data_IF_028201233484
#
_entry.id   IF_028201233484
#
_cell.length_a   1.000
_cell.length_b   1.000
_cell.length_c   1.000
_cell.angle_alpha   90.00
_cell.angle_beta   90.00
_cell.angle_gamma   90.00
#
_symmetry.space_group_name_H-M   'P 1'
#
loop_
_entity.id
_entity.type
_entity.pdbx_description
1 polymer ?
#
# COMPACT_ATOMS: atom_id res chain seq x y z
N UNK A 1 -29.09 -9.65 -16.97
CA UNK A 1 -30.36 -8.92 -16.10
C UNK A 1 -30.36 -7.29 -16.81
N UNK A 2 -31.22 -6.45 -16.14
CA UNK A 2 -31.20 -5.60 -16.89
C UNK A 2 -30.18 -4.17 -15.67
N UNK A 3 -29.70 -3.30 -16.57
CA UNK A 3 -28.77 -2.04 -15.94
C UNK A 3 -29.63 -1.57 -14.72
N UNK A 4 -30.69 -1.56 -14.22
CA UNK A 4 -31.23 -1.35 -12.72
C UNK A 4 -31.00 -2.89 -12.18
N UNK A 5 -31.30 -3.79 -12.32
CA UNK A 5 -31.12 -4.57 -11.35
C UNK A 5 -29.83 -5.09 -10.84
N UNK A 6 -28.72 -4.82 -12.36
CA UNK A 6 -27.45 -4.87 -11.48
C UNK A 6 -26.97 -3.71 -11.02
N UNK A 7 -27.51 -2.38 -11.13
CA UNK A 7 -27.09 -1.67 -10.28
C UNK A 7 -27.81 -1.72 -8.68
N UNK A 8 -28.72 -1.88 -8.54
CA UNK A 8 -29.47 -2.95 -7.43
C UNK A 8 -28.81 -3.70 -6.54
N UNK A 9 -28.25 -4.56 -7.49
CA UNK A 9 -27.37 -5.87 -7.16
C UNK A 9 -25.77 -5.24 -6.43
N UNK A 10 -25.59 -4.83 -7.12
CA UNK A 10 -24.11 -3.76 -6.80
C UNK A 10 -24.22 -3.50 -5.02
N UNK A 11 -25.62 -2.82 -4.95
CA UNK A 11 -25.60 -1.63 -3.97
C UNK A 11 -26.13 -2.92 -2.52
N UNK A 12 -27.11 -3.83 -2.67
CA UNK A 12 -26.99 -4.79 -1.75
C UNK A 12 -25.76 -5.53 -1.53
N UNK A 13 -24.86 -6.04 -2.68
CA UNK A 13 -23.13 -6.80 -2.39
C UNK A 13 -22.68 -5.65 -1.15
N UNK A 14 -22.35 -4.81 -1.48
CA UNK A 14 -21.69 -3.07 -0.93
C UNK A 14 -22.14 -3.45 0.55
N UNK A 15 -23.31 -3.28 0.53
CA UNK A 15 -23.83 -3.03 1.72
C UNK A 15 -24.03 -3.97 2.80
N UNK A 16 -24.03 -5.54 2.69
CA UNK A 16 -24.94 -6.34 3.03
C UNK A 16 -23.91 -7.55 2.90
N UNK A 17 -22.83 -7.87 1.68
CA UNK A 17 -21.45 -8.96 1.79
C UNK A 17 -20.34 -7.95 2.20
N UNK A 18 -20.23 -6.82 2.18
CA UNK A 18 -18.80 -6.27 1.61
C UNK A 18 -18.86 -5.43 2.84
N UNK A 19 -20.30 -4.92 4.00
CA UNK A 19 -20.57 -4.31 4.79
C UNK A 19 -20.06 -2.77 4.77
N UNK A 20 -20.12 -2.08 3.27
CA UNK A 20 -19.14 -0.85 3.10
C UNK A 20 -19.99 0.10 3.74
N UNK A 21 -19.09 1.02 4.18
CA UNK A 21 -19.49 2.01 5.29
C UNK A 21 -19.76 3.43 4.43
N UNK A 22 -19.59 3.35 3.24
CA UNK A 22 -19.65 4.26 2.36
C UNK A 22 -20.77 4.25 1.54
N UNK A 23 -22.22 4.26 2.09
CA UNK A 23 -23.36 3.99 1.29
C UNK A 23 -23.73 5.00 0.87
N UNK A 24 -23.47 5.97 1.94
CA UNK A 24 -24.15 7.51 1.99
C UNK A 24 -24.08 7.88 0.78
N UNK A 25 -22.40 7.67 -0.62
CA UNK A 25 -22.13 8.33 -0.84
C UNK A 25 -22.88 7.28 -3.02
N UNK A 26 -23.50 6.42 -2.27
CA UNK A 26 -23.52 5.03 -3.67
C UNK A 26 -24.71 5.91 -4.19
N UNK A 27 -24.30 5.87 -5.97
CA UNK A 27 -24.95 6.16 -6.55
C UNK A 27 -24.44 6.12 -8.45
N UNK A 28 -24.81 5.92 -9.34
CA UNK A 28 -24.00 5.70 -10.47
C UNK A 28 -23.08 6.27 -11.08
N UNK A 29 -22.96 8.11 -11.02
CA UNK A 29 -21.63 8.58 -11.06
C UNK A 29 -20.62 8.60 -9.54
N UNK A 30 -21.28 7.66 -9.34
CA UNK A 30 -19.35 7.63 -7.58
C UNK A 30 -18.82 6.90 -8.09
N UNK A 31 -17.26 7.43 -7.79
CA UNK A 31 -15.97 6.59 -8.49
C UNK A 31 -16.15 5.56 -6.89
N UNK A 32 -15.89 3.96 -7.78
CA UNK A 32 -15.79 2.86 -7.42
C UNK A 32 -14.52 3.41 -6.02
N UNK A 33 -13.44 3.74 -6.46
CA UNK A 33 -12.36 3.59 -5.32
C UNK A 33 -12.44 4.97 -4.44
N UNK A 34 -12.63 6.67 -4.74
CA UNK A 34 -12.61 7.51 -4.53
C UNK A 34 -14.04 7.43 -3.51
N UNK A 35 -15.15 7.15 -3.56
CA UNK A 35 -16.15 7.42 -3.04
C UNK A 35 -17.21 6.36 -2.08
N UNK A 36 -16.72 5.21 -3.09
CA UNK A 36 -16.79 3.99 -2.27
C UNK A 36 -16.00 3.27 -1.59
N UNK A 37 -14.16 3.22 -1.81
CA UNK A 37 -13.49 2.77 -0.89
C UNK A 37 -13.59 1.35 -1.83
N UNK A 38 -13.39 0.88 -3.65
CA UNK A 38 -13.19 -0.22 -3.21
C UNK A 38 -12.24 -0.06 -4.14
N UNK A 39 -10.99 -0.69 -3.66
CA UNK A 39 -10.06 -1.46 -4.29
C UNK A 39 -10.33 -2.14 -5.57
N UNK A 40 -9.34 -2.19 -6.51
CA UNK A 40 -9.41 -3.53 -7.17
C UNK A 40 -9.78 -5.25 -6.44
N UNK A 41 -9.46 -5.76 -5.30
CA UNK A 41 -9.63 -6.90 -4.50
C UNK A 41 -11.50 -6.72 -4.84
N UNK A 42 -11.83 -6.04 -3.51
CA UNK A 42 -13.25 -5.72 -3.35
C UNK A 42 -13.95 -5.34 -4.78
N UNK A 43 -13.60 -4.65 -5.62
CA UNK A 43 -14.38 -4.71 -6.77
C UNK A 43 -14.56 -5.55 -7.88
N UNK A 44 -13.11 -6.65 -7.51
CA UNK A 44 -13.30 -8.05 -8.06
C UNK A 44 -14.34 -9.08 -6.83
N UNK A 45 -14.38 -8.71 -5.75
CA UNK A 45 -15.04 -9.39 -4.82
C UNK A 45 -16.76 -9.06 -5.35
N UNK A 46 -16.58 -7.98 -5.48
CA UNK A 46 -18.01 -7.67 -5.68
C UNK A 46 -18.85 -7.95 -7.14
N UNK A 47 -17.39 -8.17 -8.25
CA UNK A 47 -17.40 -8.72 -9.58
C UNK A 47 -18.19 -10.44 -9.30
N UNK A 48 -17.33 -11.16 -8.38
CA UNK A 48 -17.31 -12.47 -8.45
C UNK A 48 -19.09 -12.81 -7.86
N UNK A 49 -19.60 -11.79 -7.05
CA UNK A 49 -20.90 -11.71 -5.82
C UNK A 49 -21.68 -12.01 -7.23
N UNK A 50 -21.68 -11.12 -7.74
CA UNK A 50 -22.62 -10.43 -8.74
C UNK A 50 -22.47 -11.64 -9.66
N UNK A 51 -21.58 -12.44 -10.40
CA UNK A 51 -21.76 -14.14 -11.03
C UNK A 51 -22.15 -15.08 -10.41
N UNK A 52 -22.09 -14.94 -9.28
CA UNK A 52 -21.92 -16.08 -8.15
C UNK A 52 -23.61 -15.88 -8.23
N UNK A 53 -24.28 -14.76 -7.90
CA UNK A 53 -25.90 -15.16 -6.85
C UNK A 53 -26.53 -14.68 -8.24
N UNK A 54 -25.92 -13.79 -9.62
CA UNK A 54 -26.91 -13.64 -10.47
C UNK A 54 -26.73 -14.35 -11.92
N UNK A 55 -25.49 -14.91 -11.99
CA UNK A 55 -25.73 -16.13 -12.93
C UNK A 55 -24.94 -15.22 -14.05
N UNK A 56 -24.43 -14.09 -14.11
CA UNK A 56 -23.52 -12.92 -14.83
C UNK A 56 -22.39 -13.22 -15.50
N UNK A 57 -22.17 -14.13 -16.67
CA UNK A 57 -20.78 -14.44 -16.43
C UNK A 57 -20.18 -13.44 -17.48
N UNK A 58 -18.88 -12.26 -16.96
CA UNK A 58 -18.08 -11.45 -17.58
C UNK A 58 -16.85 -12.50 -18.50
N UNK A 59 -16.53 -12.19 -19.86
CA UNK A 59 -15.73 -12.60 -20.47
C UNK A 59 -14.18 -12.31 -20.14
N UNK A 60 -13.31 -12.58 -19.69
CA UNK A 60 -12.12 -12.40 -18.82
C UNK A 60 -11.17 -11.26 -19.88
N UNK A 61 -11.36 -10.57 -21.46
CA UNK A 61 -10.97 -10.03 -21.98
C UNK A 61 -11.27 -8.77 -21.93
N UNK A 62 -12.58 -8.69 -21.28
CA UNK A 62 -13.13 -7.13 -20.05
C UNK A 62 -12.91 -6.64 -18.96
N UNK A 63 -12.21 -8.29 -18.43
CA UNK A 63 -12.02 -7.65 -16.81
C UNK A 63 -10.33 -6.79 -17.21
N UNK A 64 -9.36 -7.34 -17.99
CA UNK A 64 -8.11 -6.80 -17.83
C UNK A 64 -7.98 -5.68 -19.18
N UNK A 65 -9.25 -5.07 -18.81
CA UNK A 65 -8.98 -3.64 -20.18
C UNK A 65 -9.71 -2.65 -20.36
N UNK A 66 -10.61 -2.45 -19.06
CA UNK A 66 -11.42 -1.16 -18.84
C UNK A 66 -10.93 -0.82 -17.42
N UNK A 67 -10.89 0.77 -17.31
CA UNK A 67 -10.62 1.41 -16.38
C UNK A 67 -12.01 1.58 -16.01
N UNK A 68 -12.39 0.73 -15.02
CA UNK A 68 -13.28 1.07 -13.97
C UNK A 68 -13.76 2.06 -13.44
N UNK A 69 -14.35 3.65 -13.29
CA UNK A 69 -13.80 4.48 -12.26
C UNK A 69 -15.22 4.70 -11.62
N UNK A 70 -16.42 4.54 -12.25
CA UNK A 70 -17.51 4.41 -11.72
C UNK A 70 -18.37 2.64 -11.32
N UNK A 71 -19.71 3.34 -10.29
CA UNK A 71 -20.14 2.34 -10.36
C UNK A 71 -21.29 2.08 -11.62
N UNK A 72 -21.35 2.98 -12.66
CA UNK A 72 -21.91 3.25 -13.57
C UNK A 72 -21.57 2.36 -14.90
N UNK A 73 -19.97 2.27 -15.11
CA UNK A 73 -19.30 1.72 -15.62
C UNK A 73 -19.08 -0.01 -14.96
N UNK A 74 -19.25 -0.09 -14.13
CA UNK A 74 -19.84 -1.38 -13.58
C UNK A 74 -20.83 -1.68 -13.70
N UNK A 75 -21.62 -1.37 -13.65
CA UNK A 75 -23.43 -1.60 -13.90
C UNK A 75 -23.54 -1.99 -16.13
N UNK A 76 -22.94 -1.10 -16.15
CA UNK A 76 -23.17 -1.18 -17.95
C UNK A 76 -21.71 -2.18 -18.03
N UNK A 77 -20.98 -2.66 -17.67
CA UNK A 77 -20.33 -3.90 -18.08
C UNK A 77 -20.87 -5.40 -17.88
N UNK A 78 -21.65 -5.41 -17.04
CA UNK A 78 -22.53 -6.30 -16.72
C UNK A 78 -23.80 -6.36 -17.30
N UNK A 79 -24.21 -5.32 -17.68
CA UNK A 79 -25.90 -4.93 -18.61
C UNK A 79 -25.18 -5.58 -20.00
N UNK A 80 -24.14 -5.31 -20.52
CA UNK A 80 -23.36 -5.50 -21.78
C UNK A 80 -23.28 -7.19 -21.59
N UNK A 81 -22.51 -7.53 -20.62
CA UNK A 81 -22.24 -9.28 -20.43
C UNK A 81 -23.83 -10.02 -20.83
N UNK A 82 -24.75 -8.99 -19.97
CA UNK A 82 -25.71 -9.93 -20.15
C UNK A 82 -26.95 -10.07 -21.59
N UNK A 83 -26.05 -9.29 -22.80
CA UNK A 83 -26.99 -9.41 -23.69
C UNK A 83 -26.63 -10.91 -24.49
N UNK A 84 -27.92 -11.33 -25.21
CA UNK A 84 -27.58 -12.94 -25.92
C UNK A 84 -27.11 -12.45 -26.80
N UNK A 85 -25.54 -12.37 -26.82
CA UNK A 85 -24.83 -13.05 -27.75
C UNK A 85 -23.64 -14.44 -27.35
N UNK A 86 -23.56 -15.40 -27.62
CA UNK A 86 -23.67 -16.48 -26.33
C UNK A 86 -22.14 -17.09 -26.60
N UNK A 87 -21.61 -17.34 -25.48
CA UNK A 87 -21.04 -18.00 -25.01
C UNK A 87 -21.15 -18.94 -23.52
N UNK A 88 -21.82 -19.84 -22.88
CA UNK A 88 -21.48 -20.76 -21.89
C UNK A 88 -19.83 -20.62 -21.30
N UNK A 89 -19.33 -19.90 -20.53
CA UNK A 89 -18.48 -19.81 -19.97
C UNK A 89 -18.06 -21.11 -18.58
N UNK A 90 -17.58 -21.53 -18.95
CA UNK A 90 -17.20 -22.80 -18.06
C UNK A 90 -16.75 -22.32 -16.87
N UNK A 91 -16.95 -23.22 -15.40
CA UNK A 91 -16.78 -22.81 -13.96
C UNK A 91 -15.71 -22.40 -13.93
N UNK A 92 -15.06 -21.50 -12.92
CA UNK A 92 -14.05 -20.60 -12.65
C UNK A 92 -12.54 -21.50 -12.10
N UNK A 93 -13.17 -22.68 -11.58
CA UNK A 93 -12.14 -23.66 -11.05
C UNK A 93 -10.75 -24.05 -12.14
N UNK A 94 -11.41 -24.47 -13.02
CA UNK A 94 -10.23 -24.44 -14.10
C UNK A 94 -9.61 -23.67 -15.09
N UNK A 95 -10.13 -22.80 -14.93
CA UNK A 95 -9.81 -21.25 -15.27
C UNK A 95 -8.73 -20.47 -14.90
N UNK A 96 -8.70 -20.20 -13.61
CA UNK A 96 -7.96 -20.10 -12.76
C UNK A 96 -6.23 -21.02 -12.78
N UNK A 97 -6.48 -22.05 -12.64
CA UNK A 97 -5.36 -23.07 -12.46
C UNK A 97 -4.67 -22.63 -14.33
N UNK A 98 -5.56 -22.41 -15.04
CA UNK A 98 -4.93 -22.26 -16.40
C UNK A 98 -4.03 -21.02 -17.13
N UNK A 99 -5.02 -19.99 -15.82
CA UNK A 99 -4.32 -18.96 -15.81
C UNK A 99 -3.29 -18.42 -15.07
N UNK A 100 -2.77 -19.13 -13.98
CA UNK A 100 -1.73 -19.20 -13.10
C UNK A 100 -0.69 -20.23 -14.02
N UNK A 101 -0.68 -20.49 -14.87
CA UNK A 101 -0.10 -21.37 -15.89
C UNK A 101 0.49 -21.03 -16.95
N UNK A 102 -0.79 -19.65 -17.10
CA UNK A 102 -0.31 -18.72 -18.47
C UNK A 102 0.90 -17.77 -17.85
N UNK A 103 0.34 -17.34 -16.32
CA UNK A 103 1.18 -16.09 -16.35
C UNK A 103 2.81 -16.13 -15.62
N UNK A 104 2.58 -17.85 -15.52
CA UNK A 104 3.65 -18.37 -14.80
C UNK A 104 5.02 -18.49 -16.16
N UNK A 105 3.90 -18.44 -17.31
CA UNK A 105 4.94 -18.92 -18.46
C UNK A 105 5.33 -18.03 -19.41
N UNK A 106 4.45 -16.57 -19.72
CA UNK A 106 4.46 -15.67 -19.54
C UNK A 106 6.23 -14.42 -18.50
N UNK A 107 6.25 -15.10 -17.54
CA UNK A 107 6.66 -14.35 -16.51
C UNK A 107 5.96 -12.92 -16.28
N UNK A 108 4.43 -13.24 -16.83
CA UNK A 108 3.90 -11.58 -16.46
C UNK A 108 3.67 -12.25 -14.63
N UNK A 109 4.20 -11.44 -13.55
CA UNK A 109 3.99 -11.57 -12.31
C UNK A 109 2.68 -11.10 -11.87
N UNK A 110 2.05 -11.43 -11.32
CA UNK A 110 0.37 -10.98 -10.81
C UNK A 110 0.83 -9.40 -11.28
N UNK A 111 1.56 -8.65 -11.20
CA UNK A 111 1.38 -7.21 -11.66
C UNK A 111 2.17 -6.75 -13.22
N UNK A 112 2.30 -7.88 -14.00
CA UNK A 112 1.94 -7.31 -15.18
C UNK A 112 3.65 -6.73 -15.69
N UNK A 113 4.71 -6.21 -15.03
CA UNK A 113 5.67 -5.76 -15.14
C UNK A 113 7.18 -6.59 -14.93
N UNK A 114 7.58 -6.55 -16.25
CA UNK A 114 9.54 -6.72 -15.82
C UNK A 114 10.27 -6.92 -14.76
N UNK A 115 10.27 -6.21 -13.99
CA UNK A 115 10.71 -5.93 -12.82
C UNK A 115 10.19 -6.19 -11.45
N UNK A 116 10.19 -7.00 -10.43
CA UNK A 116 9.88 -7.70 -9.24
C UNK A 116 10.88 -6.55 -8.53
N UNK A 117 10.25 -5.35 -8.39
CA UNK A 117 11.14 -4.59 -7.17
C UNK A 117 9.91 -4.81 -6.10
N UNK A 118 10.32 -4.60 -4.75
CA UNK A 118 9.69 -5.38 -4.05
C UNK A 118 9.14 -3.90 -3.07
N UNK A 119 8.00 -4.07 -3.09
CA UNK A 119 6.85 -3.49 -2.11
C UNK A 119 6.21 -3.99 -0.50
N UNK A 120 7.31 -3.71 0.12
CA UNK A 120 7.41 -4.71 1.20
C UNK A 120 7.93 -3.38 2.53
N UNK A 121 8.21 -2.20 2.16
CA UNK A 121 8.69 -1.22 3.50
C UNK A 121 9.02 0.29 2.82
N UNK A 122 7.64 1.03 3.18
CA UNK A 122 7.49 2.12 2.48
C UNK A 122 8.68 3.76 3.36
N UNK A 123 9.08 3.11 4.33
CA UNK A 123 10.68 4.17 4.96
C UNK A 123 11.70 3.55 3.83
N UNK A 124 11.97 2.28 3.40
CA UNK A 124 13.51 1.33 2.79
C UNK A 124 13.04 1.86 1.12
N UNK A 125 12.17 1.93 0.57
CA UNK A 125 11.78 2.35 -0.44
C UNK A 125 11.82 3.94 -0.72
N UNK A 126 11.76 4.85 -0.01
CA UNK A 126 11.67 6.29 0.22
C UNK A 126 13.39 6.54 -0.22
N UNK A 127 14.45 6.38 0.75
CA UNK A 127 15.19 6.23 0.67
C UNK A 127 16.26 5.76 -0.31
N UNK A 128 15.52 4.56 -0.36
CA UNK A 128 16.17 4.01 -1.63
C UNK A 128 15.84 4.78 -3.09
N UNK A 129 14.85 5.19 -3.24
CA UNK A 129 14.64 6.18 -4.32
C UNK A 129 15.76 6.90 -4.66
N UNK A 130 16.16 7.98 -3.66
CA UNK A 130 17.27 8.52 -3.87
C UNK A 130 18.49 8.13 -4.45
N UNK A 131 18.88 6.53 -3.81
CA UNK A 131 19.87 6.12 -4.52
C UNK A 131 19.42 5.33 -5.91
N UNK A 132 18.33 4.89 -5.89
CA UNK A 132 18.44 5.01 -7.69
C UNK A 132 18.46 6.18 -8.67
N UNK A 133 17.94 7.00 -8.10
CA UNK A 133 18.36 8.50 -8.69
C UNK A 133 19.25 9.17 -9.09
N UNK A 134 20.82 8.37 -8.41
CA UNK A 134 21.98 8.74 -8.37
C UNK A 134 22.38 7.38 -9.54
N UNK A 135 21.79 6.36 -9.83
CA UNK A 135 21.95 5.27 -10.48
C UNK A 135 23.03 4.25 -9.31
N UNK A 136 22.58 4.38 -8.87
CA UNK A 136 23.72 3.46 -7.36
C UNK A 136 22.81 2.18 -7.04
N UNK A 137 23.34 1.03 -6.44
CA UNK A 137 22.66 -0.01 -6.54
C UNK A 137 22.20 0.47 -5.17
N UNK A 138 21.11 0.29 -4.89
CA UNK A 138 19.84 0.58 -3.85
C UNK A 138 19.81 -1.25 -3.30
N UNK A 139 19.55 -2.23 -3.81
CA UNK A 139 18.97 -3.79 -3.74
C UNK A 139 19.47 -3.98 -2.67
N UNK A 140 20.74 -3.60 -2.34
CA UNK A 140 21.37 -4.71 -0.70
C UNK A 140 20.60 -3.59 0.50
N UNK A 141 20.36 -2.96 0.46
CA UNK A 141 19.43 -2.40 1.51
C UNK A 141 18.37 -3.10 1.60
N UNK A 142 17.37 -3.51 0.51
CA UNK A 142 16.10 -4.58 1.05
C UNK A 142 16.81 -5.63 1.47
N UNK A 143 17.91 -6.04 1.81
CA UNK A 143 18.23 -7.81 2.33
C UNK A 143 17.48 -7.67 3.81
N UNK A 144 17.87 -6.07 4.43
CA UNK A 144 17.32 -6.37 5.52
C UNK A 144 15.92 -5.99 5.95
N UNK A 145 15.08 -6.09 4.95
CA UNK A 145 13.53 -5.40 4.83
C UNK A 145 12.81 -7.01 5.42
N UNK A 146 13.51 -8.24 4.97
CA UNK A 146 12.96 -9.94 5.25
C UNK A 146 12.72 -9.85 7.00
N UNK A 147 13.31 -9.18 7.65
CA UNK A 147 13.58 -9.37 9.13
C UNK A 147 13.12 -7.88 10.25
N UNK A 148 12.87 -7.36 8.93
CA UNK A 148 12.27 -6.18 9.32
C UNK A 148 11.32 -5.90 10.64
N UNK A 149 11.80 -5.31 11.67
CA UNK A 149 10.77 -4.74 13.13
C UNK A 149 9.56 -5.28 12.97
N UNK A 150 8.58 -6.34 13.77
CA UNK A 150 7.39 -6.41 13.69
C UNK A 150 7.17 -6.64 14.97
N UNK A 151 5.50 -6.44 15.21
CA UNK A 151 5.06 -6.60 16.69
C UNK A 151 4.08 -7.54 16.53
N UNK A 152 3.75 -8.28 17.94
CA UNK A 152 2.76 -9.00 18.05
C UNK A 152 1.75 -8.72 19.04
N UNK A 153 0.45 -8.10 18.65
CA UNK A 153 -0.37 -6.94 19.47
C UNK A 153 -0.84 -7.94 20.43
N UNK A 154 -1.89 -7.60 21.48
CA UNK A 154 -1.80 -7.94 23.47
C UNK A 154 -3.21 -8.86 22.50
N UNK A 155 -4.09 -9.11 21.26
CA UNK A 155 -4.70 -9.88 20.83
C UNK A 155 -4.03 -11.02 20.14
N UNK A 156 -2.59 -10.86 20.26
CA UNK A 156 -2.00 -11.87 19.03
C UNK A 156 -2.06 -11.97 17.64
N UNK A 157 -2.31 -10.43 17.27
CA UNK A 157 -1.60 -10.32 15.83
C UNK A 157 -0.32 -9.80 15.69
N UNK A 158 -0.17 -9.67 14.46
CA UNK A 158 0.72 -9.42 13.66
C UNK A 158 0.84 -7.76 13.45
N UNK A 159 1.17 -7.18 13.76
CA UNK A 159 1.37 -5.94 13.70
C UNK A 159 2.71 -5.39 13.21
N UNK A 160 2.40 -4.42 11.74
CA UNK A 160 3.82 -3.49 11.39
C UNK A 160 3.84 -2.35 11.45
N UNK A 161 3.00 -1.93 12.00
CA UNK A 161 3.26 -0.65 12.63
C UNK A 161 2.46 -0.74 14.40
N UNK A 162 3.59 -0.52 14.98
CA UNK A 162 3.39 -0.23 16.43
C UNK A 162 4.21 0.79 17.69
N UNK A 163 4.32 1.08 18.83
CA UNK A 163 5.03 2.12 19.07
C UNK A 163 6.43 1.51 19.33
N UNK A 164 6.75 0.26 19.25
CA UNK A 164 8.05 -0.31 19.63
C UNK A 164 9.11 -0.35 18.07
N UNK A 165 8.54 -0.26 17.08
CA UNK A 165 8.92 -0.23 16.03
C UNK A 165 10.01 0.97 15.70
N UNK A 166 11.19 1.14 15.73
CA UNK A 166 11.77 2.46 15.08
C UNK A 166 12.44 1.92 13.93
N UNK A 167 13.37 3.13 13.31
CA UNK A 167 13.38 3.52 11.82
C UNK A 167 15.37 3.24 12.16
N UNK A 168 15.62 3.24 13.15
CA UNK A 168 17.36 3.85 13.49
C UNK A 168 18.15 2.36 13.18
N UNK A 169 17.76 1.68 13.08
CA UNK A 169 18.66 0.47 12.33
C UNK A 169 18.57 0.55 10.81
N UNK A 170 17.79 1.24 10.06
CA UNK A 170 17.91 1.37 9.05
C UNK A 170 18.56 2.46 8.06
N UNK A 171 18.27 3.62 9.74
CA UNK A 171 18.73 5.02 9.51
C UNK A 171 20.25 4.96 9.62
N UNK A 172 20.64 4.34 11.07
CA UNK A 172 21.81 4.41 10.86
C UNK A 172 22.70 3.73 9.86
N UNK A 173 22.00 2.32 9.24
CA UNK A 173 22.66 1.57 8.17
C UNK A 173 22.64 2.46 6.87
N UNK A 174 21.74 3.32 6.63
CA UNK A 174 21.51 4.13 5.38
C UNK A 174 22.88 5.20 5.25
N UNK A 175 22.96 5.45 6.68
CA UNK A 175 24.13 6.68 6.78
C UNK A 175 25.44 6.09 6.27
N UNK A 176 25.86 4.46 6.96
CA UNK A 176 26.85 3.86 6.81
C UNK A 176 26.96 3.29 5.46
N UNK A 177 26.41 2.31 4.44
CA UNK A 177 26.60 2.08 3.28
C UNK A 177 26.75 3.49 2.59
N UNK A 178 25.49 4.13 2.32
CA UNK A 178 25.14 5.14 1.28
C UNK A 178 26.16 6.68 1.94
N UNK A 179 25.94 6.70 2.95
CA UNK A 179 26.93 8.15 3.50
C UNK A 179 25.78 9.04 3.84
N UNK A 180 24.71 9.46 3.20
CA UNK A 180 23.30 10.43 3.66
C UNK A 180 22.57 10.23 4.98
N UNK A 181 22.83 10.89 5.82
CA UNK A 181 22.37 11.15 7.25
C UNK A 181 20.95 11.45 7.21
N UNK A 182 20.16 10.02 7.32
CA UNK A 182 18.32 10.57 7.60
C UNK A 182 18.05 10.69 8.85
N UNK A 183 17.90 12.47 8.78
CA UNK A 183 17.53 13.28 10.32
C UNK A 183 15.85 12.97 10.64
N UNK A 184 15.54 12.31 11.64
CA UNK A 184 14.07 13.00 11.94
C UNK A 184 13.78 14.17 12.50
N UNK A 185 12.71 14.70 11.59
CA UNK A 185 12.55 16.40 11.65
C UNK A 185 11.02 15.95 13.27
N UNK A 186 9.97 14.93 13.25
CA UNK A 186 9.03 15.09 13.55
C UNK A 186 9.72 14.79 15.25
N UNK A 187 8.83 15.08 16.14
CA UNK A 187 9.08 15.31 17.62
C UNK A 187 8.00 14.53 18.60
N UNK A 188 8.06 13.51 18.98
CA UNK A 188 7.05 12.82 19.60
C UNK A 188 6.53 13.59 20.76
N UNK A 189 7.35 14.30 21.34
CA UNK A 189 6.73 14.98 22.62
C UNK A 189 6.13 16.64 22.33
N UNK A 190 6.25 16.71 20.71
CA UNK A 190 5.71 18.34 20.15
C UNK A 190 3.99 17.78 19.49
N UNK A 191 2.96 18.59 19.59
CA UNK A 191 1.82 18.76 19.18
C UNK A 191 1.86 18.49 17.75
N UNK A 192 0.58 17.91 17.42
CA UNK A 192 0.49 17.75 15.61
C UNK A 192 1.13 18.95 14.80
N UNK A 193 0.24 19.78 15.52
CA UNK A 193 0.07 21.29 14.81
C UNK A 193 1.67 21.82 14.97
N UNK A 194 2.88 22.09 15.99
CA UNK A 194 3.59 21.96 15.75
C UNK A 194 4.40 21.42 15.25
N UNK A 195 4.28 19.96 15.16
CA UNK A 195 5.02 19.33 13.68
C UNK A 195 4.59 19.64 12.40
N UNK A 196 3.38 20.35 12.32
CA UNK A 196 2.69 20.26 10.86
C UNK A 196 3.74 21.91 10.41
N UNK A 197 3.53 22.48 11.78
CA UNK A 197 4.69 23.60 11.59
C UNK A 197 5.75 23.30 10.95
N UNK A 198 6.90 22.78 11.55
CA UNK A 198 8.24 22.52 11.09
C UNK A 198 8.36 21.66 9.97
N UNK A 199 6.92 20.85 9.84
CA UNK A 199 7.58 20.46 8.49
C UNK A 199 7.29 21.01 6.81
N UNK A 200 6.33 21.92 7.33
CA UNK A 200 6.01 22.97 6.64
C UNK A 200 6.91 23.95 6.04
N UNK A 201 8.20 24.07 7.35
CA UNK A 201 8.75 25.21 7.01
C UNK A 201 10.04 24.25 6.41
N UNK A 202 10.61 22.56 6.60
CA UNK A 202 11.26 22.13 6.21
C UNK A 202 10.49 22.17 4.62
N UNK A 203 9.47 21.75 4.04
CA UNK A 203 9.00 22.02 2.69
C UNK A 203 9.68 23.31 1.69
N UNK A 204 9.03 24.44 2.70
CA UNK A 204 9.86 25.60 1.56
C UNK A 204 11.22 25.85 1.84
N UNK A 205 12.37 25.11 2.32
CA UNK A 205 13.51 25.68 2.78
C UNK A 205 14.16 24.54 2.42
N UNK A 206 14.02 23.11 1.84
CA UNK A 206 14.95 22.67 1.97
C UNK A 206 15.31 22.42 0.16
N UNK A 207 16.67 22.20 0.38
CA UNK A 207 17.59 22.01 -1.16
C UNK A 207 16.69 21.44 -2.02
N UNK A 208 16.80 21.51 -3.30
CA UNK A 208 16.32 20.82 -4.46
C UNK A 208 16.86 19.10 -4.47
N UNK A 209 18.39 19.40 -3.74
CA UNK A 209 18.88 17.53 -3.70
C UNK A 209 18.41 17.00 -1.81
N UNK A 210 17.22 17.87 -1.42
CA UNK A 210 16.53 17.15 0.08
C UNK A 210 15.54 16.43 -0.32
N UNK A 211 15.32 15.48 0.02
CA UNK A 211 14.10 14.92 0.07
C UNK A 211 13.33 14.76 1.43
N UNK A 212 12.20 15.46 1.68
CA UNK A 212 11.57 15.35 2.67
C UNK A 212 10.04 14.42 2.76
N UNK A 213 10.40 13.08 3.94
CA UNK A 213 9.67 12.16 4.43
C UNK A 213 8.67 12.51 5.44
N UNK A 214 7.14 12.13 4.83
CA UNK A 214 6.22 12.20 6.05
C UNK A 214 5.57 11.02 6.09
N UNK A 215 4.96 10.57 7.27
CA UNK A 215 4.43 9.82 7.73
C UNK A 215 2.66 10.29 7.78
N UNK A 216 1.88 9.58 6.78
CA UNK A 216 0.65 9.94 7.21
C UNK A 216 -0.20 8.85 6.78
N UNK A 217 -1.47 8.88 6.87
CA UNK A 217 -2.69 7.64 7.03
C UNK A 217 -3.57 7.76 5.50
N UNK A 218 -3.06 7.17 4.88
CA UNK A 218 -3.34 6.64 3.14
C UNK A 218 -5.10 6.10 2.82
N UNK A 219 -5.76 5.81 4.24
CA UNK A 219 -7.08 5.50 4.21
C UNK A 219 -8.19 7.17 3.78
N UNK A 220 -7.10 8.57 4.23
CA UNK A 220 -7.60 9.17 4.05
C UNK A 220 -7.22 9.72 2.93
N UNK A 221 -6.71 9.88 1.91
CA UNK A 221 -5.93 9.47 0.34
C UNK A 221 -6.56 8.51 -0.48
N UNK A 222 -7.98 8.57 -0.68
CA UNK A 222 -8.35 7.80 -1.65
C UNK A 222 -8.39 8.37 -3.13
N UNK A 223 -7.99 9.37 -3.31
CA UNK A 223 -7.42 9.31 -4.64
C UNK A 223 -5.78 8.52 -5.52
N UNK A 224 -5.82 7.95 -4.52
CA UNK A 224 -4.71 6.32 -5.06
C UNK A 224 -5.44 5.24 -4.68
N UNK A 225 -4.95 4.39 -5.51
CA UNK A 225 -4.88 2.93 -5.83
C UNK A 225 -4.56 2.74 -4.32
N UNK A 226 -5.27 2.57 -3.28
CA UNK A 226 -4.74 1.82 -1.98
C UNK A 226 -5.38 0.75 -2.11
N UNK A 227 -4.60 -0.56 -2.54
CA UNK A 227 -4.84 -1.72 -2.02
C UNK A 227 -5.29 -2.15 -0.43
N UNK A 228 -6.32 -2.53 -0.12
CA UNK A 228 -6.75 -3.39 0.63
C UNK A 228 -7.71 -2.34 1.92
N UNK A 229 -7.89 -1.23 1.29
CA UNK A 229 -8.92 -0.58 2.04
C UNK A 229 -8.81 -0.46 3.98
N UNK A 230 -7.49 -0.20 4.21
CA UNK A 230 -6.94 -0.77 5.75
C UNK A 230 -7.03 0.64 6.24
N UNK A 231 -7.53 0.29 7.51
CA UNK A 231 -8.16 1.80 8.41
C UNK A 231 -7.70 1.32 9.83
N UNK A 232 -6.46 1.80 10.27
CA UNK A 232 -5.27 3.14 9.77
C UNK A 232 -4.57 2.45 8.91
N UNK A 233 -4.26 2.95 7.78
CA UNK A 233 -3.33 2.88 6.76
C UNK A 233 -1.84 3.55 7.10
N UNK A 234 -0.66 3.70 8.30
CA UNK A 234 -0.17 4.28 8.41
C UNK A 234 1.17 4.00 6.80
N UNK A 235 1.78 5.06 6.61
CA UNK A 235 2.71 4.73 5.48
C UNK A 235 3.61 6.37 5.14
N UNK A 236 5.27 5.63 5.02
CA UNK A 236 5.58 6.68 4.89
C UNK A 236 5.85 7.02 3.05
N UNK A 237 5.71 8.75 2.44
CA UNK A 237 6.15 9.10 1.49
C UNK A 237 6.98 10.12 1.66
N UNK A 238 6.94 10.79 0.27
CA UNK A 238 8.04 12.09 0.04
C UNK A 238 6.62 13.39 -0.23
N UNK A 239 7.36 14.39 -0.24
CA UNK A 239 6.54 15.60 -0.44
C UNK A 239 7.06 16.38 -1.19
N UNK A 240 7.08 17.19 -2.42
CA UNK A 240 7.68 18.48 -3.15
C UNK A 240 6.40 19.57 -3.70
N UNK A 241 6.73 20.94 -3.35
CA UNK A 241 6.70 21.93 -4.07
C UNK A 241 6.09 21.72 -5.63
N UNK A 242 4.74 22.40 -5.90
CA UNK A 242 4.37 22.21 -6.99
C UNK A 242 3.91 24.34 -7.42
N UNK A 243 4.19 24.27 -8.92
CA UNK A 243 3.95 25.58 -9.18
C UNK A 243 2.65 26.26 -8.83
N UNK A 244 1.48 25.66 -7.98
CA UNK A 244 0.62 25.93 -7.50
C UNK A 244 0.64 25.25 -5.90
N UNK A 245 0.65 26.79 -5.52
CA UNK A 245 0.85 26.57 -3.46
C UNK A 245 -0.42 25.91 -2.63
N UNK A 246 -1.72 25.66 -3.52
CA UNK A 246 -2.58 24.61 -3.10
C UNK A 246 -2.36 23.26 -3.17
N UNK A 247 -1.39 22.96 -4.14
CA UNK A 247 -1.51 21.64 -4.39
C UNK A 247 0.31 21.43 -4.31
N UNK A 248 0.25 19.91 -3.94
CA UNK A 248 1.84 19.33 -3.45
C UNK A 248 2.30 18.16 -4.44
N UNK A 249 3.05 18.00 -4.91
CA UNK A 249 3.59 16.75 -5.29
C UNK A 249 3.77 15.83 -4.27
N UNK A 250 3.24 14.41 -4.28
CA UNK A 250 3.19 13.29 -3.56
C UNK A 250 3.81 12.46 -4.18
N UNK A 251 4.79 11.94 -3.71
CA UNK A 251 6.05 10.93 -4.28
C UNK A 251 5.97 9.52 -3.46
N UNK A 252 5.43 8.50 -3.99
CA UNK A 252 5.85 7.08 -3.29
C UNK A 252 6.51 5.90 -3.90
N UNK A 253 7.51 5.81 -3.55
CA UNK A 253 8.26 5.17 -4.56
C UNK A 253 7.52 3.85 -4.15
N UNK A 254 6.95 3.15 -2.61
CA UNK A 254 6.96 2.13 -2.81
C UNK A 254 5.70 1.55 -3.15
N UNK A 255 4.59 2.04 -3.93
CA UNK A 255 4.14 1.92 -4.22
C UNK A 255 4.21 2.59 -6.15
N UNK A 256 5.41 2.83 -6.02
CA UNK A 256 5.74 3.34 -7.39
C UNK A 256 4.42 4.66 -8.08
N UNK A 257 4.26 5.21 -7.45
CA UNK A 257 3.04 6.54 -7.62
C UNK A 257 3.57 8.01 -7.40
N UNK A 258 3.36 8.96 -7.95
CA UNK A 258 3.76 9.86 -7.80
C UNK A 258 2.51 11.02 -8.54
N UNK A 259 1.85 11.84 -7.77
CA UNK A 259 0.78 12.69 -8.21
C UNK A 259 0.47 13.85 -7.22
N UNK A 260 -0.08 14.72 -8.42
CA UNK A 260 -0.83 15.84 -7.54
C UNK A 260 -1.62 15.85 -6.84
N UNK A 261 -1.91 15.94 -5.13
CA UNK A 261 -2.95 16.49 -4.34
C UNK A 261 -2.95 17.36 -3.87
N UNK A 262 -4.70 18.10 -3.89
CA UNK A 262 -4.36 18.92 -2.92
C UNK A 262 -4.14 18.61 -1.38
N UNK A 263 -3.10 20.54 -1.30
CA UNK A 263 -2.47 20.34 -0.34
C UNK A 263 -3.02 19.87 1.49
N UNK A 264 -4.69 20.47 1.33
CA UNK A 264 -5.22 20.35 2.54
C UNK A 264 -6.12 18.76 2.98
N UNK A 265 -5.82 17.73 1.90
CA UNK A 265 -6.14 16.27 1.64
C UNK A 265 -5.33 15.74 2.55
N UNK A 266 -3.90 15.95 1.62
CA UNK A 266 -2.20 15.92 2.63
C UNK A 266 -2.35 15.96 3.96
N UNK A 267 -2.68 16.93 4.22
CA UNK A 267 -2.43 17.68 5.78
C UNK A 267 -3.65 17.24 6.73
N UNK A 268 -4.48 16.57 6.18
CA UNK A 268 -5.49 16.18 6.76
C UNK A 268 -5.24 14.67 7.04
N UNK A 269 -4.41 14.04 6.03
CA UNK A 269 -4.08 12.47 6.24
C UNK A 269 -2.82 12.09 7.05
N UNK A 270 -2.09 13.71 7.63
CA UNK A 270 -0.85 13.87 8.41
C UNK A 270 -1.14 14.32 9.60
N UNK A 271 -2.31 14.94 10.05
CA UNK A 271 -3.27 15.05 11.24
C UNK A 271 -3.95 14.14 12.08
N UNK A 272 -4.07 13.02 11.52
CA UNK A 272 -4.42 11.62 11.56
C UNK A 272 -3.91 11.02 13.11
N UNK A 273 -4.85 10.50 13.99
CA UNK A 273 -3.52 10.28 15.30
C UNK A 273 -3.37 8.97 15.42
N UNK A 274 -3.62 8.21 14.06
CA UNK A 274 -3.22 6.98 13.60
C UNK A 274 -1.62 6.95 12.80
N UNK A 275 -1.05 8.50 13.00
CA UNK A 275 0.21 8.16 12.69
C UNK A 275 0.82 9.40 12.52
N UNK A 276 2.62 9.00 13.25
CA UNK A 276 3.20 10.24 13.90
C UNK A 276 4.83 9.73 13.24
N UNK A 277 5.16 10.37 12.58
CA UNK A 277 6.80 10.77 12.14
C UNK A 277 7.44 11.37 10.91
N UNK A 278 8.58 11.47 10.85
CA UNK A 278 9.02 11.70 9.38
C UNK A 278 10.36 12.24 9.57
N UNK A 279 10.97 11.91 8.40
CA UNK A 279 12.70 12.30 8.06
C UNK A 279 13.24 12.93 7.00
N UNK A 280 14.21 13.71 6.73
CA UNK A 280 15.06 14.57 5.74
C UNK A 280 15.90 14.08 5.65
N UNK A 281 16.43 13.98 4.21
CA UNK A 281 18.07 13.34 3.77
C UNK A 281 18.13 14.24 2.72
N UNK A 282 19.34 14.43 2.25
CA UNK A 282 20.41 14.78 1.63
C UNK A 282 20.78 13.86 0.21
N UNK A 283 19.71 13.76 -1.14
CA UNK A 283 20.79 13.02 -1.84
C UNK A 283 21.94 13.69 -2.39
N UNK A 284 22.97 15.06 -2.02
CA UNK A 284 24.13 15.57 -2.23
C UNK A 284 24.59 14.43 -1.69
N UNK A 285 24.63 14.10 -0.42
CA UNK A 285 25.26 13.05 0.27
C UNK A 285 25.74 11.52 0.10
N UNK A 286 24.70 10.81 -1.19
CA UNK A 286 25.02 9.83 -1.60
C UNK A 286 26.27 9.74 -2.02
N UNK A 287 27.13 8.32 -2.00
CA UNK A 287 28.01 7.92 -2.11
C UNK A 287 27.63 5.96 -2.44
N UNK A 288 28.74 5.36 -2.70
CA UNK A 288 28.59 4.03 -3.38
C UNK A 288 29.17 2.90 -1.96
N UNK A 289 28.58 2.16 -1.25
CA UNK A 289 28.80 1.56 -0.36
C UNK A 289 30.18 0.23 -1.22
N UNK A 290 30.72 0.36 0.27
CA UNK A 290 31.57 -0.06 0.22
C UNK A 290 31.40 -1.70 0.20
N UNK A 291 32.30 -2.53 -0.55
CA UNK A 291 32.69 -3.73 -0.05
C UNK A 291 32.17 -4.64 1.87
N UNK A 292 33.46 -3.99 2.80
CA UNK A 292 33.58 -3.71 3.43
C UNK A 292 32.21 -3.86 4.28
N UNK A 293 31.78 -2.57 3.99
CA UNK A 293 30.05 -2.11 4.89
C UNK A 293 28.89 -2.81 4.24
N UNK A 294 29.17 -3.26 2.82
CA UNK A 294 27.97 -4.28 2.46
C UNK A 294 28.42 -5.42 3.08
N UNK A 295 29.41 -6.06 3.34
CA UNK A 295 29.37 -7.49 4.33
C UNK A 295 28.88 -7.51 5.36
N UNK A 296 29.28 -6.28 6.37
CA UNK A 296 29.04 -6.43 7.45
C UNK A 296 27.42 -5.71 7.96
N UNK A 297 26.45 -4.98 6.84
CA UNK A 297 25.35 -4.91 6.88
C UNK A 297 24.78 -6.80 6.58
N UNK A 298 24.91 -7.19 5.76
CA UNK A 298 24.35 -8.42 5.32
C UNK A 298 24.70 -9.33 6.44
N UNK A 299 25.84 -9.53 7.07
CA UNK A 299 26.08 -10.20 8.63
C UNK A 299 25.14 -9.62 9.46
N UNK A 300 24.40 -8.59 9.95
CA UNK A 300 23.80 -8.10 10.66
C UNK A 300 22.37 -7.84 10.06
N UNK A 301 22.14 -8.32 9.38
CA UNK A 301 20.74 -9.13 8.89
C UNK A 301 20.25 -10.76 8.84
N UNK A 302 21.56 -11.52 8.60
CA UNK A 302 21.22 -12.70 7.99
C UNK A 302 21.03 -13.14 9.43
N UNK A 303 20.26 -13.55 9.61
CA UNK A 303 20.26 -14.69 10.66
C UNK A 303 19.94 -16.21 10.81
N UNK A 304 20.81 -16.76 10.84
CA UNK A 304 21.73 -18.50 10.38
C UNK A 304 20.34 -19.31 10.78
N UNK A 305 20.27 -18.89 12.37
CA UNK A 305 19.16 -20.54 12.79
C UNK A 305 17.87 -19.93 13.10
N UNK A 306 17.59 -18.32 12.50
CA UNK A 306 16.38 -17.98 13.61
C UNK A 306 15.60 -17.19 12.20
N UNK A 307 14.40 -17.68 12.17
CA UNK A 307 13.56 -16.58 11.71
C UNK A 307 12.35 -16.15 12.73
N UNK A 308 12.46 -14.61 12.70
CA UNK A 308 11.72 -14.41 13.33
C UNK A 308 10.20 -14.26 13.24
N UNK A 309 9.53 -14.30 11.72
CA UNK A 309 8.60 -14.18 11.64
C UNK A 309 7.76 -15.48 11.87
N UNK A 310 8.55 -16.17 11.78
CA UNK A 310 8.01 -17.50 11.40
C UNK A 310 7.55 -18.49 13.09
N UNK A 311 8.94 -18.08 14.05
CA UNK A 311 8.84 -18.18 15.66
C UNK A 311 7.50 -17.12 15.58
N UNK A 312 7.45 -16.11 16.18
CA UNK A 312 5.91 -15.38 16.23
C UNK A 312 4.56 -15.97 16.07
N UNK A 313 4.73 -15.92 14.20
CA UNK A 313 3.44 -16.56 13.57
C UNK A 313 3.30 -18.22 14.25
N UNK A 314 4.57 -19.01 14.83
CA UNK A 314 4.17 -19.81 15.77
C UNK A 314 3.25 -20.23 17.49
N UNK A 315 3.95 -18.76 17.56
CA UNK A 315 3.64 -17.98 19.19
C UNK A 315 2.31 -18.15 18.83
N UNK A 316 2.00 -17.01 18.41
CA UNK A 316 0.32 -16.52 17.58
C UNK A 316 -0.74 -17.56 17.68
N UNK A 317 0.17 -18.98 16.77
CA UNK A 317 -0.62 -19.79 16.85
C UNK A 317 -1.46 -20.49 18.45
N UNK A 318 -0.21 -21.00 18.62
CA UNK A 318 -0.18 -21.53 19.94
C UNK A 318 -0.67 -20.82 20.92
N UNK A 319 -0.61 -19.54 21.71
CA UNK A 319 -1.55 -18.63 22.21
C UNK A 319 -3.04 -18.80 21.78
N UNK A 320 -3.64 -18.79 20.48
CA UNK A 320 -5.20 -19.58 20.14
C UNK A 320 -5.38 -20.47 20.62
N UNK A 321 -4.44 -21.33 20.48
CA UNK A 321 -4.84 -23.17 20.80
C UNK A 321 -5.08 -23.36 21.75
N UNK A 322 -3.97 -22.39 23.12
CA UNK A 322 -3.74 -22.41 24.68
C UNK A 322 -5.02 -21.61 25.04
N UNK A 323 -5.82 -21.00 24.38
CA UNK A 323 -6.41 -19.89 25.49
C UNK A 323 -6.09 -18.58 25.45
N UNK A 324 -4.71 -18.51 25.63
CA UNK A 324 -4.31 -17.42 26.21
C UNK A 324 -4.82 -16.40 26.13
N UNK A 325 -4.45 -15.19 27.24
CA UNK A 325 -5.47 -14.35 27.25
C UNK A 325 -6.61 -14.42 27.05
N UNK A 326 -7.49 -14.87 27.32
CA UNK A 326 -8.88 -15.06 26.67
C UNK A 326 -8.92 -15.49 25.51
N UNK A 327 -8.40 -15.97 24.79
CA UNK A 327 -8.60 -16.13 23.38
C UNK A 327 -9.41 -17.55 23.41
N UNK A 328 -10.58 -17.50 21.97
CA UNK A 328 -10.96 -18.53 21.62
C UNK A 328 -10.73 -19.17 20.33
N UNK A 329 -10.60 -19.91 20.14
CA UNK A 329 -10.54 -20.81 18.49
C UNK A 329 -12.23 -20.72 17.86
N UNK A 330 -12.23 -19.34 17.09
CA UNK A 330 -13.86 -19.61 16.44
C UNK A 330 -14.29 -21.00 15.45
#
# INVERSE_FOLDING_TARGET
MTYDQILDAIGTILRDKLDNQHMDAFAPQARLNEDLYLDSVLVLETMLALELDHGVALPEAVISRQDLDTVDDLARLFAKASEPSGTLVKPAKELVLARAEREAAERIGVHGEDFVDIKVHCFVSNVCHAVKQRQLDHRPFFFGVWDAGFAVDKSWRLAYHASEINHDFFRDWFERLYGAKVRQWYRPGATKEENLATMLELLERKKESEYLMVMLDLFHLPERENKFNQNPFPHYLMLEHTEDPAVWMVLDPDFRWEGRIEKQKVINAIMQPTVAGGFIFDAADIRKPSAIDLRDYFLACFHEDDNLLTRATREVVRAHLEGRDGLKLA
#
